data_IF_445895552154
#
_entry.id   IF_445895552154
#
_cell.length_a   1.000
_cell.length_b   1.000
_cell.length_c   1.000
_cell.angle_alpha   90.00
_cell.angle_beta   90.00
_cell.angle_gamma   90.00
#
_symmetry.space_group_name_H-M   'P 1'
#
loop_
_entity.id
_entity.type
_entity.pdbx_description
1 polymer ?
#
# COMPACT_ATOMS: atom_id res chain seq x y z
N UNK A 1 3.14 -31.06 23.25
CA UNK A 1 3.33 -31.10 21.84
C UNK A 1 2.64 -30.01 21.38
N UNK A 2 3.46 -28.98 21.05
CA UNK A 2 3.07 -27.43 20.91
C UNK A 2 1.87 -27.32 19.77
N UNK A 3 0.52 -26.97 20.07
CA UNK A 3 0.03 -26.71 18.96
C UNK A 3 0.15 -24.94 19.49
N UNK A 4 1.17 -23.93 18.82
CA UNK A 4 1.29 -22.64 18.91
C UNK A 4 0.35 -22.39 18.14
N UNK A 5 -0.55 -21.45 17.82
CA UNK A 5 -1.20 -20.65 18.20
C UNK A 5 -0.66 -19.79 15.95
N UNK A 6 -1.36 -20.55 15.33
CA UNK A 6 -1.29 -19.76 13.64
C UNK A 6 -2.81 -18.63 13.56
N UNK A 7 -3.38 -18.07 14.44
CA UNK A 7 -3.67 -16.68 13.78
C UNK A 7 -3.91 -15.74 14.27
N UNK A 8 -2.37 -15.06 13.89
CA UNK A 8 -2.13 -13.77 14.27
C UNK A 8 -1.94 -12.70 13.67
N UNK A 9 -1.70 -13.13 12.00
CA UNK A 9 -1.16 -12.36 11.39
C UNK A 9 -2.63 -11.78 10.03
N UNK A 10 -3.84 -12.76 10.46
CA UNK A 10 -4.74 -11.80 9.52
C UNK A 10 -5.69 -10.50 10.59
N UNK A 11 -4.85 -9.80 11.36
CA UNK A 11 -5.37 -8.77 11.90
C UNK A 11 -5.03 -7.05 11.58
N UNK A 12 -4.31 -6.77 10.63
CA UNK A 12 -3.74 -6.06 10.58
C UNK A 12 -3.98 -5.03 9.43
N UNK A 13 -4.70 -5.80 7.73
CA UNK A 13 -4.88 -4.91 6.97
C UNK A 13 -6.10 -4.33 6.23
N UNK A 14 -6.79 -4.65 8.05
CA UNK A 14 -8.37 -3.64 7.91
C UNK A 14 -7.95 -1.97 8.11
N UNK A 15 -7.22 -2.12 7.93
CA UNK A 15 -6.59 -0.23 8.17
C UNK A 15 -7.67 0.31 6.34
N UNK A 16 -8.87 1.08 6.96
CA UNK A 16 -9.68 1.27 5.85
C UNK A 16 -8.42 2.31 5.29
N UNK A 17 -8.28 1.84 4.17
CA UNK A 17 -7.52 2.53 3.50
C UNK A 17 -8.57 3.89 2.77
N UNK A 18 -8.20 5.27 3.43
CA UNK A 18 -9.19 6.44 2.83
C UNK A 18 -8.67 6.27 1.38
N UNK A 19 -10.02 6.23 0.87
CA UNK A 19 -9.39 6.11 -0.68
C UNK A 19 -9.07 8.09 -0.89
N UNK A 20 -8.48 8.18 -1.44
CA UNK A 20 -7.83 9.62 -2.22
C UNK A 20 -8.59 10.58 -2.53
N UNK A 21 -9.86 10.59 -2.73
CA UNK A 21 -11.09 11.45 -2.70
C UNK A 21 -11.89 11.51 -1.21
N UNK A 22 -11.57 10.77 -0.32
CA UNK A 22 -12.71 11.11 0.74
C UNK A 22 -11.70 11.56 2.12
N UNK A 23 -9.81 11.54 1.69
CA UNK A 23 -9.09 11.80 2.84
C UNK A 23 -9.21 13.65 3.68
N UNK A 24 -9.71 14.12 4.53
CA UNK A 24 -10.06 15.11 4.88
C UNK A 24 -9.19 15.59 6.26
N UNK A 25 -8.16 14.69 7.15
CA UNK A 25 -7.47 15.26 7.64
C UNK A 25 -5.82 14.72 7.19
N UNK A 26 -4.81 15.05 8.17
CA UNK A 26 -3.61 14.85 7.88
C UNK A 26 -3.02 13.57 8.24
N UNK A 27 -3.79 12.76 9.02
CA UNK A 27 -3.82 11.27 9.50
C UNK A 27 -4.43 10.69 8.73
N UNK A 28 -5.58 10.75 8.10
CA UNK A 28 -5.86 9.93 7.25
C UNK A 28 -5.64 10.51 5.65
N UNK A 29 -5.00 11.52 5.48
CA UNK A 29 -3.72 11.25 4.13
C UNK A 29 -2.20 10.77 4.34
N UNK A 30 -1.92 10.90 6.12
CA UNK A 30 -1.07 9.85 6.22
C UNK A 30 -0.96 8.34 5.62
N UNK A 31 -2.25 7.70 6.33
CA UNK A 31 -2.56 6.40 5.91
C UNK A 31 -2.86 6.03 4.43
N UNK A 32 -3.37 7.01 3.85
CA UNK A 32 -3.39 6.88 2.20
C UNK A 32 -2.40 6.71 1.56
N UNK A 33 -1.58 7.61 1.95
CA UNK A 33 -0.07 7.82 0.84
C UNK A 33 0.92 6.22 1.87
N UNK A 34 0.71 5.81 3.09
CA UNK A 34 1.30 4.47 3.73
C UNK A 34 0.47 3.45 2.79
N UNK A 35 -0.75 3.75 2.60
CA UNK A 35 -1.17 2.36 1.94
C UNK A 35 -0.86 2.13 0.49
N UNK A 36 -0.42 3.35 -0.25
CA UNK A 36 -0.78 3.15 -1.36
C UNK A 36 0.98 3.35 -1.75
N UNK A 37 2.11 3.36 -0.76
CA UNK A 37 3.27 3.13 -0.77
C UNK A 37 3.46 1.33 -0.65
N UNK A 38 2.74 0.91 0.06
CA UNK A 38 2.36 -0.67 0.31
C UNK A 38 1.72 -1.10 -0.65
N UNK A 39 0.97 -0.63 -1.49
CA UNK A 39 0.47 -0.85 -3.20
C UNK A 39 1.85 -0.95 -3.92
N UNK A 40 2.85 0.03 -4.34
CA UNK A 40 4.10 0.60 -4.93
C UNK A 40 4.62 -1.13 -4.88
N UNK A 41 5.09 -1.58 -3.21
CA UNK A 41 6.09 -2.67 -2.64
C UNK A 41 5.20 -3.90 -3.62
N UNK A 42 4.06 -3.76 -3.46
CA UNK A 42 3.47 -5.31 -3.53
C UNK A 42 3.35 -5.35 -5.15
N UNK A 43 3.20 -4.28 -6.29
CA UNK A 43 3.60 -3.94 -8.22
C UNK A 43 4.81 -4.86 -7.86
N UNK A 44 6.15 -4.18 -7.56
CA UNK A 44 7.31 -4.52 -7.68
C UNK A 44 7.81 -5.75 -7.02
N UNK A 45 7.10 -6.13 -6.04
CA UNK A 45 7.64 -7.27 -5.61
C UNK A 45 6.72 -8.70 -6.45
N UNK A 46 5.63 -8.50 -6.84
CA UNK A 46 4.76 -9.42 -7.29
C UNK A 46 4.64 -9.52 -8.97
N UNK A 47 5.55 -8.63 -8.95
CA UNK A 47 6.01 -8.53 -11.00
C UNK A 47 4.07 -8.00 -11.17
N UNK A 48 3.48 -7.24 -10.82
CA UNK A 48 2.14 -6.80 -11.49
C UNK A 48 2.31 -6.03 -12.59
N UNK A 49 1.45 -6.78 -13.56
CA UNK A 49 1.53 -5.61 -14.44
C UNK A 49 0.60 -4.13 -14.73
N UNK A 50 1.30 -3.33 -14.40
CA UNK A 50 0.22 -2.02 -14.62
C UNK A 50 -0.53 -1.31 -16.16
N UNK A 51 -1.64 -0.78 -16.13
CA UNK A 51 -1.59 0.47 -17.60
C UNK A 51 -1.14 1.72 -17.37
N UNK A 52 -0.01 1.82 -18.01
CA UNK A 52 0.05 3.84 -17.90
C UNK A 52 -1.08 4.40 -17.13
N UNK A 53 -1.59 4.34 -17.11
CA UNK A 53 -3.02 4.76 -16.49
C UNK A 53 -2.83 4.93 -15.54
N UNK A 54 -2.96 3.46 -14.69
CA UNK A 54 -2.74 3.27 -13.27
C UNK A 54 -1.79 3.56 -12.82
N UNK A 55 -0.40 3.39 -13.81
CA UNK A 55 0.99 3.97 -12.97
C UNK A 55 0.88 5.66 -12.53
N UNK A 56 0.23 6.29 -13.74
CA UNK A 56 0.13 8.08 -13.72
C UNK A 56 -0.40 7.86 -12.32
N UNK A 57 -2.16 7.33 -11.70
CA UNK A 57 -2.92 7.83 -11.04
C UNK A 57 -2.23 7.46 -9.75
N UNK A 58 -1.20 6.19 -9.67
CA UNK A 58 -0.68 6.01 -8.50
C UNK A 58 0.02 6.92 -8.16
N UNK A 59 1.05 7.63 -8.97
CA UNK A 59 2.38 8.33 -8.84
C UNK A 59 1.28 9.68 -8.80
N UNK A 60 0.68 10.42 -9.20
CA UNK A 60 -0.58 11.51 -8.55
C UNK A 60 -0.40 11.38 -7.33
N UNK A 61 -1.21 10.47 -6.65
CA UNK A 61 -1.60 10.58 -5.66
C UNK A 61 -0.84 10.38 -4.71
N UNK A 62 0.41 9.67 -4.65
CA UNK A 62 1.63 9.43 -3.67
C UNK A 62 1.89 11.22 -3.83
N UNK A 63 2.31 11.68 -4.97
CA UNK A 63 2.80 13.07 -4.84
C UNK A 63 1.68 14.18 -3.97
N UNK A 64 0.38 14.07 -4.43
CA UNK A 64 -0.63 14.88 -3.66
C UNK A 64 -0.20 14.64 -2.27
N UNK A 65 -0.41 13.12 -1.83
CA UNK A 65 -0.32 13.44 -0.51
C UNK A 65 1.22 13.29 0.35
N UNK A 66 1.96 13.06 -0.17
CA UNK A 66 3.19 14.00 0.24
C UNK A 66 2.95 15.47 0.28
N UNK A 67 2.75 16.07 -0.85
CA UNK A 67 2.84 17.74 -0.87
C UNK A 67 1.37 18.16 0.34
N UNK A 68 0.95 16.97 0.43
CA UNK A 68 -0.10 17.70 1.93
C UNK A 68 0.35 17.14 2.92
N UNK A 69 1.23 16.80 3.07
CA UNK A 69 2.02 16.18 4.32
C UNK A 69 3.04 16.92 4.78
N UNK A 70 3.45 17.56 3.43
CA UNK A 70 5.19 18.65 3.97
C UNK A 70 5.66 17.32 3.91
N UNK A 71 6.14 16.27 3.17
CA UNK A 71 6.78 14.96 3.81
C UNK A 71 7.18 14.85 2.25
N UNK A 72 8.60 14.97 1.94
CA UNK A 72 9.62 14.67 0.68
C UNK A 72 9.43 12.84 0.63
N UNK A 73 9.50 12.47 -0.20
CA UNK A 73 9.51 10.94 -0.68
C UNK A 73 10.17 9.84 0.25
N UNK A 74 9.41 9.00 0.79
CA UNK A 74 10.77 8.02 1.66
C UNK A 74 10.50 8.43 3.27
N UNK A 75 9.50 9.47 3.48
CA UNK A 75 9.92 9.47 5.43
C UNK A 75 8.56 8.45 5.72
N UNK A 76 8.68 7.27 5.17
CA UNK A 76 7.53 6.00 5.84
C UNK A 76 8.54 4.93 5.84
N UNK A 77 9.38 5.07 5.74
CA UNK A 77 10.55 4.23 6.33
C UNK A 77 10.79 2.57 6.65
N UNK A 78 9.33 3.32 8.30
CA UNK A 78 9.14 1.88 8.73
C UNK A 78 7.89 0.89 7.89
N UNK A 79 7.58 1.75 6.97
CA UNK A 79 6.18 0.51 6.05
C UNK A 79 6.60 0.02 5.30
N UNK A 80 7.97 0.62 4.62
CA UNK A 80 8.88 0.22 4.04
C UNK A 80 9.56 -1.69 3.77
N UNK A 81 10.16 -1.09 5.51
CA UNK A 81 11.38 -2.56 6.11
C UNK A 81 10.33 -3.35 5.95
N UNK A 82 8.72 -3.18 7.04
CA UNK A 82 7.91 -4.50 7.30
C UNK A 82 7.63 -4.81 6.27
N UNK A 83 7.38 -4.40 4.76
CA UNK A 83 6.89 -5.27 3.45
C UNK A 83 7.93 -5.62 3.69
N UNK A 84 9.52 -4.94 3.17
CA UNK A 84 10.33 -5.86 2.29
C UNK A 84 10.98 -7.04 3.30
N UNK A 85 10.63 -7.07 4.60
CA UNK A 85 11.09 -7.85 5.61
C UNK A 85 9.67 -9.52 5.33
N UNK A 86 8.64 -8.61 4.94
CA UNK A 86 7.62 -9.77 4.43
C UNK A 86 7.68 -10.50 3.39
N UNK A 87 8.28 -9.63 2.13
CA UNK A 87 8.41 -10.23 0.65
C UNK A 87 9.63 -10.95 1.00
N UNK A 88 10.70 -10.74 1.97
CA UNK A 88 11.57 -11.57 1.94
C UNK A 88 11.66 -13.03 2.63
N UNK A 89 10.67 -13.29 3.42
CA UNK A 89 10.59 -14.34 4.40
C UNK A 89 9.47 -15.01 3.86
N UNK A 90 8.49 -14.79 2.75
CA UNK A 90 7.84 -15.87 2.33
C UNK A 90 7.31 -14.85 0.78
N UNK A 91 7.68 -14.11 0.05
CA UNK A 91 7.39 -13.45 -1.31
C UNK A 91 5.83 -14.34 -1.79
N UNK A 92 6.04 -15.85 -1.51
CA UNK A 92 4.81 -16.13 -2.67
C UNK A 92 3.46 -16.18 -1.47
N UNK A 93 3.59 -16.17 -0.57
CA UNK A 93 2.83 -15.94 0.34
C UNK A 93 2.29 -14.32 0.52
N UNK A 94 3.17 -13.77 0.43
CA UNK A 94 3.44 -12.15 0.52
C UNK A 94 2.04 -11.72 -0.94
N UNK A 95 2.85 -12.15 -1.68
CA UNK A 95 1.80 -11.89 -2.99
C UNK A 95 0.63 -12.58 -3.31
N UNK A 96 0.38 -13.64 -2.96
CA UNK A 96 -1.22 -13.93 -2.98
C UNK A 96 -1.87 -13.07 -1.83
N UNK A 97 -1.49 -12.85 -0.80
CA UNK A 97 -2.45 -11.68 -0.24
C UNK A 97 -2.58 -10.53 -0.90
N UNK A 98 -1.49 -9.92 -1.08
CA UNK A 98 -1.05 -8.54 -1.66
C UNK A 98 -1.22 -8.13 -3.29
N UNK A 99 -1.55 -9.27 -3.93
CA UNK A 99 -1.94 -9.11 -5.67
C UNK A 99 -3.36 -8.50 -5.64
N UNK A 100 -3.98 -9.46 -5.03
CA UNK A 100 -5.42 -8.67 -5.45
C UNK A 100 -6.00 -7.32 -4.39
N UNK A 101 -5.66 -7.15 -3.28
CA UNK A 101 -5.29 -5.83 -2.43
C UNK A 101 -4.67 -4.66 -3.49
N UNK A 102 -3.96 -5.22 -3.92
CA UNK A 102 -3.09 -3.72 -4.89
C UNK A 102 -4.56 -3.87 -6.19
N UNK A 103 -4.42 -4.90 -6.73
CA UNK A 103 -5.27 -4.59 -8.03
C UNK A 103 -6.35 -3.84 -7.53
N UNK A 104 -7.13 -4.27 -6.84
CA UNK A 104 -8.25 -3.61 -6.23
C UNK A 104 -8.27 -2.01 -6.35
N UNK A 105 -7.01 -1.79 -5.36
CA UNK A 105 -6.73 -0.27 -5.35
C UNK A 105 -6.44 0.67 -6.22
N UNK A 106 -5.59 0.04 -7.26
CA UNK A 106 -5.55 0.63 -8.46
C UNK A 106 -6.37 0.65 -9.50
N UNK A 107 -7.73 0.23 -9.29
CA UNK A 107 -8.77 0.03 -9.88
C UNK A 107 -10.04 1.36 -9.25
N UNK A 108 -10.00 1.34 -7.95
CA UNK A 108 -10.87 2.21 -7.02
C UNK A 108 -9.84 3.55 -7.10
N UNK A 109 -8.61 3.54 -7.41
CA UNK A 109 -7.83 5.42 -7.42
C UNK A 109 -8.78 6.16 -8.07
N UNK A 110 -8.69 7.34 -7.42
CA UNK A 110 -9.58 8.33 -8.42
C UNK A 110 -9.09 8.73 -9.82
N UNK A 111 -9.66 9.10 -10.66
CA UNK A 111 -8.59 9.96 -11.44
C UNK A 111 -7.56 10.82 -11.02
N UNK A 112 -6.75 11.04 -11.74
CA UNK A 112 -5.34 11.93 -11.67
C UNK A 112 -6.43 13.02 -12.28
N UNK A 113 -6.75 14.53 -11.88
CA UNK A 113 -7.19 15.65 -12.12
C UNK A 113 -6.35 16.72 -12.82
#
# INVERSE_FOLDING_TARGET
MYRLSTCLLAGVVAASMAMPAHAQTQEEIKDMVVGLYVVSIAIDACDLDLTKNQEERLDYWIEWGEKKLNIADRKLDKAYATMEEAVEKDKSAFCKEMSPVAKQILKDLPPAN
#
